data_IF_742169307989
#
_entry.id   IF_742169307989
#
_cell.length_a   1.000
_cell.length_b   1.000
_cell.length_c   1.000
_cell.angle_alpha   90.00
_cell.angle_beta   90.00
_cell.angle_gamma   90.00
#
_symmetry.space_group_name_H-M   'P 1'
#
loop_
_entity.id
_entity.type
_entity.pdbx_description
1 polymer ?
#
# COMPACT_ATOMS: atom_id res chain seq x y z
N UNK A 1 -21.73 -24.73 -2.68
CA UNK A 1 -20.82 -23.45 -2.49
C UNK A 1 -21.52 -22.34 -3.00
N UNK A 2 -21.90 -21.17 -2.03
CA UNK A 2 -22.64 -20.02 -2.37
C UNK A 2 -21.66 -18.99 -2.70
N UNK A 3 -21.81 -18.77 -4.20
CA UNK A 3 -21.07 -17.82 -4.60
C UNK A 3 -21.10 -16.01 -3.87
N UNK A 4 -20.48 -15.67 -3.23
CA UNK A 4 -20.38 -14.63 -2.74
C UNK A 4 -20.14 -13.41 -4.05
N UNK A 5 -21.42 -12.71 -4.08
CA UNK A 5 -21.60 -11.95 -5.14
C UNK A 5 -20.81 -10.67 -3.92
N UNK A 6 -19.70 -9.77 -4.78
CA UNK A 6 -19.16 -9.05 -4.96
C UNK A 6 -19.95 -7.50 -4.67
N UNK A 7 -20.79 -6.82 -3.65
CA UNK A 7 -21.38 -5.57 -4.33
C UNK A 7 -20.43 -4.38 -4.28
N UNK A 8 -20.72 -4.02 -5.42
CA UNK A 8 -19.59 -2.52 -5.64
C UNK A 8 -20.65 -1.58 -5.38
N UNK A 9 -19.98 -0.56 -4.54
CA UNK A 9 -20.45 0.71 -4.20
C UNK A 9 -20.82 1.60 -5.31
N UNK A 10 -22.52 1.67 -5.54
CA UNK A 10 -23.53 2.24 -6.63
C UNK A 10 -24.62 2.40 -5.89
N UNK A 11 -25.47 1.46 -5.55
CA UNK A 11 -26.51 1.54 -5.00
C UNK A 11 -27.21 1.75 -3.84
N UNK A 12 -27.83 3.10 -3.42
CA UNK A 12 -28.31 3.14 -2.13
C UNK A 12 -29.03 1.82 -1.46
N UNK A 13 -28.64 0.90 -0.56
CA UNK A 13 -28.78 0.27 0.37
C UNK A 13 -29.72 1.06 1.64
N UNK A 14 -31.07 1.43 1.48
CA UNK A 14 -32.01 1.74 2.43
C UNK A 14 -31.70 0.81 3.52
N UNK A 15 -31.34 1.57 4.99
CA UNK A 15 -31.70 1.31 6.10
C UNK A 15 -30.16 1.06 7.06
N UNK A 16 -29.06 2.03 6.78
CA UNK A 16 -28.46 2.19 7.79
C UNK A 16 -28.24 3.14 8.74
N UNK A 17 -28.81 2.82 9.69
CA UNK A 17 -28.97 3.91 11.01
C UNK A 17 -26.96 4.36 11.31
N UNK A 18 -27.30 5.94 11.38
CA UNK A 18 -25.93 6.77 11.52
C UNK A 18 -25.26 5.76 13.00
N UNK A 19 -24.65 5.05 12.77
CA UNK A 19 -23.50 4.65 13.99
C UNK A 19 -22.40 5.75 13.92
N UNK A 20 -22.05 6.43 14.88
CA UNK A 20 -21.45 7.55 15.25
C UNK A 20 -19.72 7.52 14.38
N UNK A 21 -19.79 8.35 13.53
CA UNK A 21 -18.26 8.79 13.14
C UNK A 21 -17.54 9.45 14.22
N UNK A 22 -16.67 8.53 14.78
CA UNK A 22 -15.55 8.77 15.48
C UNK A 22 -15.13 9.54 14.82
N UNK A 23 -15.26 10.91 14.73
CA UNK A 23 -14.12 12.12 14.32
C UNK A 23 -13.58 12.15 12.90
N UNK A 24 -14.28 12.05 11.97
CA UNK A 24 -13.51 12.92 10.61
C UNK A 24 -12.96 14.30 11.68
N UNK A 25 -11.63 14.11 12.31
CA UNK A 25 -11.15 15.57 12.32
C UNK A 25 -10.35 15.83 11.23
N UNK A 26 -9.84 16.72 10.25
CA UNK A 26 -9.59 16.70 10.18
C UNK A 26 -7.88 17.39 10.30
N UNK A 27 -7.72 16.57 11.30
CA UNK A 27 -5.71 16.42 11.98
C UNK A 27 -5.08 17.28 10.72
N UNK A 28 -4.57 18.69 10.54
CA UNK A 28 -3.90 19.25 9.51
C UNK A 28 -2.20 18.72 10.46
N UNK A 29 -1.77 17.82 9.82
CA UNK A 29 -0.80 17.37 9.99
C UNK A 29 0.44 18.79 9.16
N UNK A 30 1.62 19.26 10.56
CA UNK A 30 1.90 20.74 9.58
C UNK A 30 3.18 19.53 8.44
N UNK A 31 2.52 20.02 8.03
CA UNK A 31 3.65 19.31 6.40
C UNK A 31 4.29 20.58 6.12
N UNK A 32 6.06 20.60 6.50
CA UNK A 32 6.87 21.19 6.14
C UNK A 32 6.09 21.67 4.35
N UNK A 33 5.81 21.16 3.87
CA UNK A 33 5.23 21.07 2.53
C UNK A 33 4.01 22.08 2.29
N UNK A 34 3.26 22.58 3.18
CA UNK A 34 2.26 23.92 3.33
C UNK A 34 0.68 23.35 2.97
N UNK A 35 0.59 22.03 3.08
CA UNK A 35 -0.53 21.58 2.41
C UNK A 35 -1.24 20.38 3.73
N UNK A 36 -2.44 20.87 4.23
CA UNK A 36 -2.90 19.77 5.30
C UNK A 36 -3.06 18.62 4.42
N UNK A 37 -2.64 17.22 5.14
CA UNK A 37 -3.10 15.89 4.29
C UNK A 37 -4.62 15.65 5.32
N UNK A 38 -5.79 15.35 4.84
CA UNK A 38 -6.67 14.84 5.35
C UNK A 38 -6.06 13.59 5.71
N UNK A 39 -6.86 13.21 7.32
CA UNK A 39 -6.61 12.10 7.61
C UNK A 39 -7.93 11.86 8.45
N UNK A 40 -8.19 10.47 8.48
CA UNK A 40 -9.29 9.75 8.90
C UNK A 40 -9.29 8.63 9.57
N UNK A 41 -9.95 8.42 11.17
CA UNK A 41 -9.40 7.14 11.59
C UNK A 41 -11.09 6.24 11.12
N UNK A 42 -10.05 4.82 11.25
CA UNK A 42 -11.57 4.19 11.26
C UNK A 42 -11.77 3.02 12.77
N UNK A 43 -12.55 2.60 13.00
CA UNK A 43 -13.21 1.57 14.44
C UNK A 43 -13.27 -0.03 13.59
N UNK A 44 -13.82 -0.02 12.67
CA UNK A 44 -14.20 -1.17 12.30
C UNK A 44 -14.23 -1.27 10.55
N UNK A 45 -13.73 -2.54 9.86
CA UNK A 45 -13.88 -3.08 8.60
C UNK A 45 -15.02 -2.20 7.83
N UNK A 46 -16.44 -2.65 8.33
CA UNK A 46 -17.42 -1.71 8.02
C UNK A 46 -17.86 -0.13 7.16
N UNK A 47 -16.96 0.17 8.42
CA UNK A 47 -15.95 1.86 8.68
C UNK A 47 -15.67 1.59 7.42
N UNK A 48 -14.83 1.13 6.33
CA UNK A 48 -13.78 1.51 5.49
C UNK A 48 -14.08 2.25 4.38
N UNK A 49 -15.19 1.60 3.77
CA UNK A 49 -15.36 2.69 2.42
C UNK A 49 -16.42 4.10 2.93
N UNK A 50 -16.74 4.36 3.93
CA UNK A 50 -17.38 5.57 4.50
C UNK A 50 -16.08 6.50 4.56
N UNK A 51 -15.15 5.62 4.83
CA UNK A 51 -13.60 6.42 5.78
C UNK A 51 -13.03 7.20 4.16
N UNK A 52 -12.86 6.15 3.61
CA UNK A 52 -12.45 6.01 2.21
C UNK A 52 -13.17 7.51 1.04
N UNK A 53 -14.06 7.15 0.92
CA UNK A 53 -14.87 8.53 1.08
C UNK A 53 -14.80 9.71 1.64
N UNK A 54 -14.99 9.46 2.60
CA UNK A 54 -14.47 11.02 3.81
C UNK A 54 -12.83 11.65 3.40
N UNK A 55 -12.75 10.74 2.86
CA UNK A 55 -11.35 11.02 2.54
C UNK A 55 -10.93 11.77 1.09
N UNK A 56 -12.03 11.84 0.46
CA UNK A 56 -12.18 12.01 -1.39
C UNK A 56 -11.74 11.03 -2.15
N UNK A 57 -11.25 9.34 -1.21
CA UNK A 57 -10.82 8.85 -2.63
C UNK A 57 -11.99 8.19 -2.62
N UNK A 58 -12.03 7.49 -3.91
CA UNK A 58 -13.08 7.05 -5.01
C UNK A 58 -12.57 5.35 -5.98
N UNK A 59 -13.99 4.62 -5.18
CA UNK A 59 -13.99 3.18 -6.05
C UNK A 59 -14.65 3.64 -7.21
N UNK A 60 -14.30 2.73 -8.36
CA UNK A 60 -13.39 2.31 -8.90
C UNK A 60 -11.94 3.27 -9.17
N UNK A 61 -10.77 2.50 -8.65
CA UNK A 61 -9.51 3.14 -9.59
C UNK A 61 -8.94 1.75 -8.96
N UNK A 62 -7.79 1.69 -10.16
CA UNK A 62 -6.76 0.76 -10.23
C UNK A 62 -5.58 1.16 -8.96
N UNK A 63 -4.78 0.11 -8.24
CA UNK A 63 -4.65 -0.18 -7.40
C UNK A 63 -2.60 -0.54 -7.23
N UNK A 64 -1.98 0.51 -6.56
CA UNK A 64 -0.60 -0.16 -6.23
C UNK A 64 -0.56 -0.37 -5.08
N UNK A 65 -0.29 -1.53 -3.96
CA UNK A 65 0.10 -1.95 -3.16
C UNK A 65 1.43 -1.57 -3.06
N UNK A 66 2.22 -1.04 -2.16
CA UNK A 66 3.31 -0.99 -1.93
C UNK A 66 3.80 -1.23 -0.59
N UNK A 67 4.33 -2.41 -0.23
CA UNK A 67 4.81 -3.17 0.62
C UNK A 67 6.29 -3.28 0.80
N UNK A 68 7.23 -3.45 1.92
CA UNK A 68 8.55 -3.57 1.97
C UNK A 68 9.10 -3.20 3.33
N UNK A 69 10.54 -2.72 3.09
CA UNK A 69 11.75 -2.39 4.13
C UNK A 69 11.25 -0.65 4.76
N UNK A 70 10.66 -0.83 6.22
CA UNK A 70 10.57 0.28 6.65
C UNK A 70 12.12 1.01 6.83
N UNK A 71 12.75 -0.31 7.87
CA UNK A 71 14.81 0.32 8.21
C UNK A 71 15.63 -0.57 7.39
N UNK A 72 16.66 -0.32 7.45
CA UNK A 72 17.69 -1.25 6.99
C UNK A 72 17.52 -1.29 5.50
N UNK A 73 17.44 -0.70 4.83
CA UNK A 73 17.69 -0.41 3.80
C UNK A 73 18.85 -0.08 3.33
N UNK A 74 19.57 -0.75 2.73
CA UNK A 74 21.37 -0.10 2.10
C UNK A 74 21.01 0.97 1.46
N UNK A 75 22.08 2.29 1.55
CA UNK A 75 22.03 3.69 0.89
C UNK A 75 21.80 3.58 -1.15
N UNK A 76 22.63 2.45 -1.42
CA UNK A 76 22.58 2.21 -2.58
C UNK A 76 21.29 1.69 -3.50
N UNK A 77 20.92 0.80 -2.59
CA UNK A 77 19.53 -0.28 -2.49
C UNK A 77 18.44 0.62 -2.93
N UNK A 78 18.43 2.02 -1.37
CA UNK A 78 17.32 2.94 -1.55
C UNK A 78 17.99 3.89 -2.61
N UNK A 79 18.69 4.37 -3.28
CA UNK A 79 19.08 5.50 -4.54
C UNK A 79 18.54 4.73 -5.50
N UNK A 80 18.33 2.92 -5.58
CA UNK A 80 17.99 2.57 -7.16
C UNK A 80 16.41 2.62 -6.87
N UNK A 81 15.81 2.21 -5.76
CA UNK A 81 14.70 2.32 -5.44
C UNK A 81 13.91 3.66 -5.89
N UNK A 82 14.52 4.86 -5.35
CA UNK A 82 13.96 5.97 -5.33
C UNK A 82 14.12 5.96 -7.20
N UNK A 83 14.90 6.15 -8.00
CA UNK A 83 14.82 6.02 -8.87
C UNK A 83 14.10 5.58 -9.44
N UNK A 84 13.65 4.10 -9.30
CA UNK A 84 12.59 3.63 -9.77
C UNK A 84 11.50 4.24 -9.86
N UNK A 85 10.80 4.29 -8.65
CA UNK A 85 9.79 4.62 -8.12
C UNK A 85 9.24 5.84 -9.24
N UNK A 86 10.16 7.09 -8.84
CA UNK A 86 10.35 7.95 -9.99
C UNK A 86 10.23 7.65 -11.25
N UNK A 87 10.24 6.20 -11.76
CA UNK A 87 10.02 5.88 -13.10
C UNK A 87 8.79 5.47 -13.37
N UNK A 88 8.16 5.26 -12.50
CA UNK A 88 6.64 4.80 -11.94
C UNK A 88 5.50 5.71 -12.01
N UNK A 89 5.96 6.56 -11.21
CA UNK A 89 5.01 7.98 -10.96
C UNK A 89 4.29 8.48 -12.31
N UNK A 90 5.07 8.63 -13.45
CA UNK A 90 4.31 9.35 -14.92
C UNK A 90 3.18 7.92 -15.29
N UNK A 91 3.41 6.40 -14.93
CA UNK A 91 2.41 5.46 -15.47
C UNK A 91 1.06 5.23 -14.20
N UNK A 92 1.22 6.11 -12.90
CA UNK A 92 0.70 6.01 -11.79
C UNK A 92 -0.69 7.16 -12.46
N UNK A 93 -0.01 7.67 -12.37
CA UNK A 93 -1.04 9.36 -13.04
C UNK A 93 -1.55 9.02 -14.42
N UNK A 94 -0.87 8.21 -15.00
CA UNK A 94 -1.93 7.56 -16.38
C UNK A 94 -3.03 6.90 -15.83
N UNK A 95 -2.54 5.93 -15.13
CA UNK A 95 -3.64 5.16 -15.23
C UNK A 95 -4.61 5.61 -13.99
N UNK A 96 -4.64 6.87 -13.57
CA UNK A 96 -5.72 7.63 -12.19
C UNK A 96 -5.26 6.51 -11.51
N UNK A 97 -4.00 5.99 -10.97
CA UNK A 97 -3.78 4.71 -9.80
C UNK A 97 -3.95 5.59 -8.72
N UNK A 98 -4.43 4.59 -7.78
CA UNK A 98 -4.40 4.85 -6.29
C UNK A 98 -3.33 4.12 -5.60
N UNK A 99 -1.73 4.96 -5.11
CA UNK A 99 -0.67 4.19 -4.42
C UNK A 99 -1.16 3.62 -3.47
N UNK A 100 -1.34 2.56 -2.18
CA UNK A 100 -1.61 2.41 -1.08
C UNK A 100 -0.67 1.54 0.18
N UNK A 101 0.21 2.33 1.11
CA UNK A 101 1.69 1.96 1.76
C UNK A 101 0.94 1.87 3.23
N UNK A 102 2.11 1.97 4.11
CA UNK A 102 2.07 1.75 5.63
C UNK A 102 2.18 3.78 6.00
N UNK A 103 2.23 4.39 4.84
CA UNK A 103 1.84 5.78 5.56
C UNK A 103 3.10 6.39 6.52
N UNK A 104 4.20 5.31 6.61
CA UNK A 104 5.33 5.92 7.66
C UNK A 104 6.65 6.53 6.75
N UNK A 105 7.40 7.74 7.63
CA UNK A 105 8.45 8.61 7.02
C UNK A 105 9.85 7.60 6.97
N UNK A 106 9.52 6.14 6.20
CA UNK A 106 10.58 5.41 6.63
C UNK A 106 10.72 4.56 5.61
N UNK A 107 11.42 3.84 5.01
CA UNK A 107 12.12 3.30 4.39
C UNK A 107 11.36 3.46 3.07
N UNK A 108 10.36 2.12 2.13
CA UNK A 108 10.03 2.46 0.84
C UNK A 108 8.58 3.28 0.64
N UNK A 109 7.85 3.27 1.90
CA UNK A 109 7.08 4.61 2.26
C UNK A 109 7.42 5.77 1.92
N UNK A 110 9.06 6.16 2.58
CA UNK A 110 9.21 7.28 2.67
C UNK A 110 9.97 7.88 0.80
N UNK A 111 9.99 6.91 0.59
CA UNK A 111 10.97 6.76 -1.24
C UNK A 111 9.89 6.76 -1.81
N UNK A 112 8.38 6.00 -1.67
CA UNK A 112 7.36 6.59 -2.77
C UNK A 112 7.25 8.03 -2.48
N UNK A 113 6.92 8.66 -1.61
CA UNK A 113 6.63 9.80 -1.29
C UNK A 113 7.48 11.02 -1.80
N UNK A 114 8.54 10.65 -1.28
CA UNK A 114 9.90 11.43 -1.95
C UNK A 114 9.65 11.60 -3.53
N UNK A 115 9.87 10.11 -4.53
CA UNK A 115 9.62 9.98 -6.06
C UNK A 115 8.17 10.88 -6.48
N UNK A 116 7.51 10.62 -5.60
CA UNK A 116 6.11 11.72 -6.26
C UNK A 116 6.20 12.95 -6.07
N UNK A 117 6.85 13.58 -5.25
CA UNK A 117 7.58 14.77 -4.67
C UNK A 117 8.17 15.18 -5.88
N UNK A 118 9.04 15.00 -6.19
CA UNK A 118 10.20 14.63 -7.08
C UNK A 118 9.47 14.70 -8.65
N UNK A 119 8.72 14.01 -8.98
CA UNK A 119 8.53 13.64 -10.72
C UNK A 119 6.74 14.58 -10.64
N UNK A 120 6.78 14.87 -9.37
CA UNK A 120 4.98 16.23 -9.48
C UNK A 120 4.59 15.31 -9.76
N UNK A 121 4.32 14.16 -9.58
CA UNK A 121 2.71 13.33 -9.51
C UNK A 121 1.83 13.78 -9.13
N UNK A 122 0.58 13.24 -9.83
CA UNK A 122 -0.73 13.78 -8.82
C UNK A 122 -1.48 12.34 -8.09
N UNK A 123 -1.43 11.14 -8.39
CA UNK A 123 -1.97 10.30 -7.88
C UNK A 123 -2.05 10.19 -6.82
N UNK A 124 -3.45 10.05 -6.14
CA UNK A 124 -3.64 9.40 -4.18
C UNK A 124 -2.21 8.25 -4.12
N UNK A 125 -1.27 9.04 -2.68
CA UNK A 125 -0.94 8.65 -2.17
C UNK A 125 -1.32 8.22 -0.87
N UNK A 126 -1.72 7.07 -0.52
CA UNK A 126 -2.60 6.89 0.76
C UNK A 126 -1.94 5.83 1.81
N UNK A 127 -1.44 6.81 3.08
CA UNK A 127 -0.78 5.66 4.21
C UNK A 127 -1.36 4.78 4.75
N UNK A 128 -1.45 3.54 5.56
CA UNK A 128 -2.32 3.18 6.21
C UNK A 128 -1.80 2.55 7.09
N UNK A 129 -1.97 3.59 8.56
CA UNK A 129 -1.23 3.10 9.38
C UNK A 129 -2.14 2.46 11.06
N UNK A 130 -1.19 1.67 11.54
CA UNK A 130 -1.65 1.10 13.06
C UNK A 130 -1.97 2.44 13.99
N UNK A 131 -3.07 2.67 14.40
CA UNK A 131 -3.53 4.09 15.24
C UNK A 131 -2.23 4.71 16.51
N UNK A 132 -1.72 3.63 17.47
CA UNK A 132 -0.72 3.37 18.59
C UNK A 132 0.60 3.30 17.98
N UNK A 133 1.01 2.80 16.98
CA UNK A 133 2.17 2.78 15.86
C UNK A 133 3.08 4.45 15.88
N UNK A 134 2.07 5.12 15.34
CA UNK A 134 2.66 6.39 14.72
C UNK A 134 2.15 7.61 15.53
N UNK A 135 3.28 8.52 15.75
CA UNK A 135 3.05 9.94 16.20
C UNK A 135 1.47 10.71 15.30
N UNK A 136 0.81 11.11 16.65
CA UNK A 136 -0.32 11.96 16.18
C UNK A 136 0.17 13.38 15.98
N UNK A 137 -0.30 14.23 14.99
CA UNK A 137 -0.17 15.72 14.96
C UNK A 137 -0.26 16.40 16.40
N UNK A 138 1.00 17.20 17.08
CA UNK A 138 -0.17 17.87 18.38
C UNK A 138 0.00 17.08 19.44
N UNK A 139 0.19 15.63 19.53
CA UNK A 139 0.76 14.45 20.71
C UNK A 139 2.00 14.83 20.97
N UNK A 140 2.26 14.44 22.26
CA UNK A 140 3.78 13.98 22.80
C UNK A 140 3.51 11.83 22.47
N UNK A 141 3.31 11.60 21.70
CA UNK A 141 3.63 10.63 21.24
C UNK A 141 4.61 10.10 20.69
N UNK A 142 5.23 8.69 21.18
CA UNK A 142 6.38 8.55 20.41
C UNK A 142 6.53 7.34 19.54
N UNK A 143 6.01 7.77 18.74
CA UNK A 143 5.15 6.54 17.72
C UNK A 143 6.19 7.17 16.38
N UNK A 144 6.16 6.97 15.59
CA UNK A 144 6.88 6.46 13.90
C UNK A 144 5.96 7.92 13.04
N UNK A 145 7.00 8.76 12.72
CA UNK A 145 6.27 9.70 12.06
C UNK A 145 5.64 9.54 10.51
N UNK A 146 4.23 10.15 10.87
CA UNK A 146 3.85 9.55 9.08
C UNK A 146 5.10 10.80 7.93
N UNK A 147 4.59 10.35 6.67
CA UNK A 147 5.46 10.30 5.74
C UNK A 147 4.73 11.75 5.37
N UNK A 148 5.49 13.14 5.05
CA UNK A 148 4.48 14.68 4.48
C UNK A 148 4.44 14.60 3.42
N UNK A 149 5.14 13.58 2.40
CA UNK A 149 4.69 13.53 0.67
C UNK A 149 3.25 12.52 1.06
N UNK A 150 2.53 11.62 1.63
CA UNK A 150 1.22 11.32 1.22
C UNK A 150 0.62 12.66 1.34
N UNK A 151 -0.62 12.18 0.29
CA UNK A 151 -1.88 13.04 -0.02
C UNK A 151 -3.17 12.59 1.07
N UNK A 152 -2.76 11.59 1.43
CA UNK A 152 -3.97 10.86 2.63
C UNK A 152 -3.49 9.91 3.54
N UNK A 153 -4.24 10.04 4.39
CA UNK A 153 -3.48 9.14 6.42
C UNK A 153 -5.13 8.30 6.52
N UNK A 154 -5.09 6.80 6.34
CA UNK A 154 -5.91 6.05 6.99
C UNK A 154 -5.26 5.67 8.38
N UNK A 155 -5.97 5.82 9.76
CA UNK A 155 -5.73 5.31 10.63
C UNK A 155 -6.38 4.29 10.67
N UNK A 156 -5.73 2.67 11.79
CA UNK A 156 -6.55 1.29 11.80
C UNK A 156 -6.39 1.60 12.81
N UNK A 157 -7.38 0.46 13.80
CA UNK A 157 -7.07 -0.14 14.90
C UNK A 157 -5.54 -1.01 14.82
N UNK A 158 -4.91 -0.67 15.92
CA UNK A 158 -3.59 -1.27 15.96
C UNK A 158 -2.49 -0.92 17.04
N UNK A 159 -2.15 -1.77 18.13
CA UNK A 159 -1.22 -1.03 18.67
C UNK A 159 0.26 -1.91 18.53
N UNK A 160 0.51 -2.72 17.45
CA UNK A 160 1.90 -3.21 16.93
C UNK A 160 2.29 -3.06 15.44
N UNK A 161 2.89 -2.67 14.94
CA UNK A 161 4.00 -2.78 13.63
C UNK A 161 3.00 -4.39 13.19
N UNK A 162 2.58 -4.36 11.87
CA UNK A 162 1.96 -5.50 10.96
C UNK A 162 0.50 -5.44 11.46
N UNK A 163 -0.31 -4.68 12.50
CA UNK A 163 -2.02 -5.03 12.45
C UNK A 163 -2.33 -4.09 11.63
N UNK A 164 -1.81 -3.25 11.07
CA UNK A 164 -2.25 -2.65 9.98
C UNK A 164 -2.21 -3.74 8.16
N UNK A 165 -1.78 -4.63 8.48
CA UNK A 165 -1.05 -5.41 7.20
C UNK A 165 -2.78 -5.95 6.47
N UNK A 166 -3.79 -6.00 7.43
CA UNK A 166 -4.91 -6.54 6.57
C UNK A 166 -5.60 -5.40 6.01
N UNK A 167 -5.63 -4.56 6.92
CA UNK A 167 -6.10 -2.98 6.26
C UNK A 167 -5.55 -2.47 4.81
N UNK A 168 -4.47 -2.31 4.61
CA UNK A 168 -3.07 -3.08 3.14
C UNK A 168 -4.01 -2.83 2.35
N UNK A 169 -4.77 -4.55 2.45
CA UNK A 169 -5.19 -5.74 1.93
C UNK A 169 -6.61 -4.91 1.34
N UNK A 170 -7.44 -4.84 2.32
CA UNK A 170 -8.70 -4.81 2.62
C UNK A 170 -8.77 -3.25 1.76
N UNK A 171 -7.84 -2.33 2.10
CA UNK A 171 -7.87 -0.55 1.18
C UNK A 171 -7.67 -0.88 0.01
N UNK A 172 -7.04 -1.84 -0.34
CA UNK A 172 -6.76 -2.03 -2.20
C UNK A 172 -7.24 -3.19 -2.83
N UNK A 173 -8.33 -3.69 -1.89
CA UNK A 173 -9.39 -4.33 -2.77
C UNK A 173 -10.89 -3.89 -2.66
N UNK A 174 -10.96 -2.91 -1.76
CA UNK A 174 -12.50 -1.45 -1.59
C UNK A 174 -11.80 -0.80 -2.76
N UNK A 175 -10.53 0.00 -2.67
CA UNK A 175 -10.48 1.24 -3.73
C UNK A 175 -10.82 0.02 -5.53
N UNK A 176 -9.90 -1.12 -5.33
CA UNK A 176 -9.96 -1.33 -6.40
C UNK A 176 -11.49 -1.23 -7.28
N UNK A 177 -11.91 -2.43 -6.38
CA UNK A 177 -13.56 -2.81 -6.47
C UNK A 177 -13.66 -3.24 -8.19
N UNK A 178 -12.96 -4.83 -8.46
CA UNK A 178 -13.12 -5.12 -9.43
C UNK A 178 -11.94 -4.42 -10.84
N UNK A 179 -11.31 -3.25 -10.67
CA UNK A 179 -10.49 -2.97 -11.35
C UNK A 179 -8.82 -3.30 -11.00
N UNK A 180 -7.76 -3.73 -11.94
CA UNK A 180 -6.90 -4.27 -11.82
C UNK A 180 -6.11 -3.57 -10.03
N UNK A 181 -5.61 -4.92 -9.43
CA UNK A 181 -4.90 -3.68 -7.89
C UNK A 181 -3.45 -5.47 -8.55
N UNK A 182 -2.17 -4.25 -7.83
CA UNK A 182 -0.91 -5.23 -7.63
C UNK A 182 -0.84 -4.92 -7.00
N UNK A 183 0.26 -5.69 -6.18
CA UNK A 183 1.34 -5.78 -4.99
C UNK A 183 2.78 -5.76 -4.97
N UNK A 184 3.94 -4.56 -4.93
CA UNK A 184 4.98 -4.04 -5.32
C UNK A 184 5.86 -4.63 -4.43
N UNK A 185 6.80 -5.21 -4.22
CA UNK A 185 7.66 -5.79 -3.33
C UNK A 185 8.82 -5.31 -2.82
N UNK A 186 9.09 -4.44 -2.12
CA UNK A 186 10.79 -4.39 -2.16
C UNK A 186 11.63 -4.32 -0.47
N UNK A 187 12.31 -5.10 -0.88
CA UNK A 187 13.31 -5.25 0.46
C UNK A 187 11.84 -5.90 1.76
N UNK A 188 12.42 -5.33 2.72
CA UNK A 188 11.44 -5.85 3.96
C UNK A 188 11.76 -7.02 4.88
N UNK A 189 11.09 -6.88 6.02
CA UNK A 189 11.02 -8.08 6.87
C UNK A 189 9.75 -8.75 7.23
N UNK A 190 9.52 -9.23 8.89
CA UNK A 190 8.26 -9.95 9.56
C UNK A 190 7.01 -9.18 8.49
N UNK A 191 6.83 -7.69 8.96
CA UNK A 191 5.44 -7.02 8.46
C UNK A 191 5.39 -7.25 6.89
N UNK A 192 6.29 -7.35 6.00
CA UNK A 192 6.58 -7.55 4.71
C UNK A 192 6.16 -8.29 4.37
N UNK A 193 6.55 -9.89 5.26
CA UNK A 193 5.93 -10.91 4.86
C UNK A 193 4.30 -11.40 5.08
N UNK A 194 3.74 -10.55 6.12
CA UNK A 194 2.34 -10.16 5.92
C UNK A 194 1.44 -10.08 5.59
N UNK A 195 2.16 -8.99 4.56
CA UNK A 195 1.48 -7.75 3.53
C UNK A 195 1.57 -9.20 2.51
N UNK A 196 2.35 -9.79 2.02
CA UNK A 196 2.66 -10.67 1.18
C UNK A 196 1.64 -11.76 1.22
N UNK A 197 1.58 -12.28 2.33
CA UNK A 197 0.28 -13.46 2.87
C UNK A 197 -0.99 -12.99 2.14
N UNK A 198 -1.19 -11.44 2.81
CA UNK A 198 -2.34 -11.17 2.74
C UNK A 198 -2.90 -10.54 1.49
N UNK A 199 -1.85 -10.31 0.45
CA UNK A 199 -1.88 -10.05 -1.04
C UNK A 199 -2.39 -11.19 -1.67
N UNK A 200 -1.49 -11.69 -1.70
CA UNK A 200 -1.80 -13.77 -2.48
C UNK A 200 -3.22 -14.08 -1.72
N UNK A 201 -3.64 -14.13 -0.33
CA UNK A 201 -5.04 -14.57 0.06
C UNK A 201 -5.91 -13.72 -1.10
N UNK A 202 -6.44 -12.61 -1.22
CA UNK A 202 -6.66 -11.62 -1.99
C UNK A 202 -6.83 -11.92 -3.24
N UNK A 203 -5.71 -13.04 -3.77
CA UNK A 203 -5.84 -13.67 -4.91
C UNK A 203 -4.91 -11.76 -6.02
N UNK A 204 -4.65 -11.32 -5.19
CA UNK A 204 -3.46 -9.52 -6.07
C UNK A 204 -2.45 -10.48 -6.30
N UNK A 205 -2.11 -10.03 -7.55
CA UNK A 205 -0.49 -10.55 -8.60
C UNK A 205 0.28 -9.65 -7.49
N UNK A 206 1.18 -10.11 -7.09
CA UNK A 206 2.68 -9.62 -6.94
C UNK A 206 3.78 -9.39 -7.60
N UNK A 207 4.52 -8.27 -7.82
CA UNK A 207 5.76 -7.65 -8.19
C UNK A 207 6.59 -7.85 -7.50
N UNK A 208 7.49 -8.71 -7.79
CA UNK A 208 9.20 -8.90 -6.87
C UNK A 208 10.09 -7.96 -6.77
N UNK A 209 10.67 -6.99 -6.43
CA UNK A 209 12.09 -6.47 -6.64
C UNK A 209 12.98 -7.49 -5.81
N UNK A 210 13.84 -8.14 -6.21
CA UNK A 210 14.64 -9.28 -6.24
C UNK A 210 16.03 -8.07 -6.14
N UNK A 211 16.92 -8.26 -5.67
CA UNK A 211 17.80 -7.57 -5.31
C UNK A 211 17.84 -6.25 -4.06
N UNK A 212 16.20 -5.98 -3.59
CA UNK A 212 16.30 -5.04 -2.62
C UNK A 212 16.69 -5.51 -0.94
N UNK A 213 16.99 -6.78 -0.90
CA UNK A 213 17.07 -7.48 0.18
C UNK A 213 15.88 -8.28 0.50
N UNK A 214 16.23 -8.27 2.09
CA UNK A 214 15.25 -9.31 2.99
C UNK A 214 14.11 -9.92 2.70
N UNK A 215 12.49 -9.93 2.53
CA UNK A 215 11.23 -10.80 2.47
C UNK A 215 11.49 -10.21 0.81
N UNK A 216 11.63 -9.47 0.07
CA UNK A 216 11.66 -9.76 -1.52
C UNK A 216 12.29 -10.44 -1.87
N UNK A 217 13.97 -10.57 -1.48
CA UNK A 217 14.61 -11.78 -1.66
C UNK A 217 14.79 -12.94 -1.79
N UNK A 218 14.04 -13.12 -0.42
CA UNK A 218 13.43 -14.50 -0.18
C UNK A 218 12.42 -15.38 -0.30
N UNK A 219 11.52 -14.14 -1.13
CA UNK A 219 10.39 -14.69 -1.88
C UNK A 219 10.70 -14.93 -3.18
N UNK A 220 11.91 -13.67 -3.40
CA UNK A 220 12.41 -14.21 -5.19
C UNK A 220 13.06 -15.16 -5.30
N UNK A 221 13.80 -16.31 -4.07
CA UNK A 221 14.53 -17.30 -4.02
C UNK A 221 13.44 -18.46 -4.11
N UNK A 222 12.41 -18.25 -3.23
CA UNK A 222 11.59 -19.17 -3.08
C UNK A 222 10.45 -19.37 -4.74
N UNK A 223 10.55 -18.41 -5.71
CA UNK A 223 9.51 -18.43 -6.97
C UNK A 223 10.40 -18.89 -7.60
N UNK A 224 12.00 -19.38 -7.41
CA UNK A 224 13.13 -19.97 -8.35
C UNK A 224 13.32 -21.77 -8.04
N UNK A 225 12.40 -21.92 -6.84
CA UNK A 225 12.46 -23.25 -6.55
C UNK A 225 13.40 -23.29 -5.00
N UNK A 226 13.45 -22.36 -4.41
CA UNK A 226 14.10 -22.32 -2.90
C UNK A 226 13.31 -22.83 -2.15
N UNK A 227 13.56 -22.65 -0.55
CA UNK A 227 12.81 -22.92 0.43
C UNK A 227 11.52 -21.83 0.57
N UNK A 228 10.49 -22.13 1.16
CA UNK A 228 9.27 -21.28 1.79
C UNK A 228 9.87 -20.43 2.54
N UNK A 229 9.00 -19.06 2.54
CA UNK A 229 8.99 -18.08 3.30
C UNK A 229 8.41 -18.70 5.00
N UNK A 230 8.81 -18.63 6.20
CA UNK A 230 8.67 -18.76 7.49
C UNK A 230 7.27 -18.64 7.74
N UNK A 231 6.54 -19.48 7.77
CA UNK A 231 4.85 -19.23 8.50
C UNK A 231 3.86 -19.23 6.79
N UNK A 232 4.79 -19.74 5.63
CA UNK A 232 4.05 -19.43 4.61
C UNK A 232 4.13 -20.70 4.35
N UNK A 233 3.20 -21.07 3.60
CA UNK A 233 2.24 -22.74 2.48
C UNK A 233 2.05 -22.23 1.07
N UNK A 234 2.71 -21.81 0.57
CA UNK A 234 2.44 -21.39 -1.16
C UNK A 234 2.83 -22.34 -1.98
N UNK A 235 1.71 -22.78 -2.87
CA UNK A 235 1.70 -23.90 -3.80
C UNK A 235 1.79 -22.92 -4.97
N UNK A 236 1.64 -23.70 -6.65
CA UNK A 236 1.49 -23.37 -7.40
C UNK A 236 0.61 -22.08 -7.97
N UNK A 237 0.04 -22.32 -7.64
CA UNK A 237 -1.75 -21.35 -7.60
C UNK A 237 -0.99 -19.77 -6.88
N UNK A 238 -0.16 -19.35 -5.88
CA UNK A 238 0.57 -18.40 -5.34
C UNK A 238 1.98 -18.11 -6.17
N UNK A 239 2.39 -18.99 -6.78
CA UNK A 239 3.61 -19.04 -8.06
C UNK A 239 3.06 -17.97 -9.01
N UNK A 240 1.85 -18.95 -9.78
CA UNK A 240 1.20 -17.85 -10.71
C UNK A 240 1.01 -16.25 -10.69
N UNK A 241 0.73 -16.08 -8.97
CA UNK A 241 0.53 -14.93 -9.50
C UNK A 241 1.88 -14.35 -9.00
N UNK A 242 3.33 -14.34 -8.81
CA UNK A 242 4.35 -13.77 -8.47
C UNK A 242 4.99 -13.59 -9.80
N UNK A 243 5.66 -12.58 -9.95
CA UNK A 243 6.44 -12.07 -11.22
C UNK A 243 7.97 -11.08 -10.57
N UNK A 244 8.68 -11.41 -10.95
CA UNK A 244 10.13 -11.36 -10.13
C UNK A 244 11.08 -10.58 -11.17
N UNK A 245 10.99 -9.61 -10.46
CA UNK A 245 12.19 -7.88 -11.68
C UNK A 245 13.37 -7.90 -10.84
N UNK A 246 14.68 -8.21 -11.02
CA UNK A 246 15.81 -8.20 -10.63
C UNK A 246 16.06 -6.06 -10.64
N UNK A 247 16.36 -5.39 -9.52
CA UNK A 247 16.67 -4.24 -9.71
C UNK A 247 17.59 -3.69 -10.52
N UNK A 248 18.07 -3.99 -10.85
CA UNK A 248 18.88 -3.90 -12.15
C UNK A 248 18.29 -3.71 -13.55
N UNK A 249 17.42 -4.34 -13.28
CA UNK A 249 16.52 -4.01 -14.63
C UNK A 249 15.26 -3.77 -14.62
N UNK A 250 14.48 -3.33 -13.17
CA UNK A 250 13.46 -2.74 -13.07
C UNK A 250 13.07 -1.17 -13.46
N UNK A 251 13.94 -0.20 -13.48
CA UNK A 251 13.39 0.54 -14.12
C UNK A 251 13.31 0.50 -15.63
N UNK A 252 13.52 0.04 -16.63
CA UNK A 252 13.80 -0.85 -17.82
C UNK A 252 12.19 -1.41 -18.24
N UNK A 253 11.98 -2.85 -16.89
CA UNK A 253 11.45 -3.32 -17.55
C UNK A 253 9.92 -3.29 -16.83
N UNK A 254 9.72 -2.56 -15.41
CA UNK A 254 8.36 -2.33 -14.67
C UNK A 254 7.41 -1.38 -15.22
N UNK A 255 7.86 -0.52 -16.40
CA UNK A 255 6.63 -0.14 -16.94
C UNK A 255 6.00 -0.29 -17.61
N UNK A 256 6.61 -1.52 -18.81
CA UNK A 256 5.68 -2.57 -19.41
C UNK A 256 4.92 -3.46 -18.72
N UNK A 257 5.19 -3.78 -17.31
CA UNK A 257 4.53 -4.34 -16.17
C UNK A 257 3.54 -4.02 -15.64
N UNK A 258 3.28 -2.57 -15.58
CA UNK A 258 2.76 -1.70 -15.24
C UNK A 258 1.24 -1.61 -16.25
N UNK A 259 2.03 -1.36 -17.06
CA UNK A 259 0.72 -1.43 -18.59
C UNK A 259 -0.11 -2.50 -18.95
N UNK A 260 0.93 -3.68 -18.82
CA UNK A 260 -0.23 -5.08 -18.70
C UNK A 260 -1.08 -5.46 -17.95
N UNK A 261 -0.75 -5.20 -16.64
CA UNK A 261 -1.62 -5.36 -15.12
C UNK A 261 -2.58 -4.17 -14.91
N UNK A 262 -2.03 -3.13 -14.88
CA UNK A 262 -2.64 -1.67 -14.16
C UNK A 262 -3.61 -0.95 -15.43
N UNK A 263 -3.40 -1.40 -16.54
CA UNK A 263 -4.47 -0.37 -18.16
C UNK A 263 -5.15 -0.82 -17.39
N UNK A 264 -6.53 -0.18 -17.80
CA UNK A 264 -7.84 -0.48 -17.64
C UNK A 264 -8.57 -0.65 -19.41
#
# INVERSE_FOLDING_TARGET
MPTIEHHCPGQPVAGYRAASLLMAQALRIDARCGQPQPLVGVGHADELEAALGALGLRAPSPVLALVGGASGLDPEVSGRLLALFETLCPWLDRFNATVVDGGTAYGVMALMGQARRNSKARFPLLGVAAARTVARPGSDDRGAALDPNHTHILLVPGTRWGDESIWISDVAQTLACGLPSLTLVAGGGEVTRIDVINGLRARRPLLVISGSGGTADALARWHRGGEQLPGAQFGAAERDLIEVVDLDRATRELPGLLLRTLAV
#
